data_IF_642518467646
#
_entry.id   IF_642518467646
#
_cell.length_a   1.000
_cell.length_b   1.000
_cell.length_c   1.000
_cell.angle_alpha   90.00
_cell.angle_beta   90.00
_cell.angle_gamma   90.00
#
_symmetry.space_group_name_H-M   'P 1'
#
loop_
_entity.id
_entity.type
_entity.pdbx_description
1 polymer ?
#
# COMPACT_ATOMS: atom_id res chain seq x y z
N UNK A 1 -28.25 -31.61 17.20
CA UNK A 1 -27.87 -30.41 15.76
C UNK A 1 -28.61 -29.48 15.31
N UNK A 2 -28.26 -28.28 14.77
CA UNK A 2 -28.50 -27.48 13.98
C UNK A 2 -28.27 -28.39 12.33
N UNK A 3 -29.19 -27.88 11.24
CA UNK A 3 -29.22 -28.90 10.05
C UNK A 3 -27.81 -28.26 9.73
N UNK A 4 -26.70 -29.00 8.72
CA UNK A 4 -25.89 -28.09 7.49
C UNK A 4 -25.95 -26.74 7.12
N UNK A 5 -27.19 -26.70 6.67
CA UNK A 5 -27.62 -25.49 5.61
C UNK A 5 -27.77 -24.58 6.70
N UNK A 6 -28.62 -24.48 8.11
CA UNK A 6 -28.72 -23.76 8.97
C UNK A 6 -27.57 -23.28 9.59
N UNK A 7 -26.82 -23.92 9.89
CA UNK A 7 -25.28 -23.81 10.00
C UNK A 7 -24.79 -22.46 9.07
N UNK A 8 -24.53 -23.21 7.93
CA UNK A 8 -23.95 -22.28 6.55
C UNK A 8 -24.99 -20.90 6.57
N UNK A 9 -25.98 -20.83 6.86
CA UNK A 9 -26.43 -19.54 6.77
C UNK A 9 -26.37 -18.44 8.13
N UNK A 10 -26.15 -19.14 8.72
CA UNK A 10 -25.47 -18.28 10.38
C UNK A 10 -24.26 -18.05 10.23
N UNK A 11 -22.87 -18.88 9.70
CA UNK A 11 -21.95 -18.52 9.33
C UNK A 11 -21.94 -17.20 8.59
N UNK A 12 -22.88 -17.29 6.84
CA UNK A 12 -22.56 -16.52 6.52
C UNK A 12 -23.75 -14.75 6.89
N UNK A 13 -24.90 -14.89 7.20
CA UNK A 13 -25.42 -13.89 8.17
C UNK A 13 -24.96 -13.43 9.14
N UNK A 14 -23.99 -14.26 10.03
CA UNK A 14 -23.30 -13.70 11.21
C UNK A 14 -21.81 -12.72 11.10
N UNK A 15 -21.27 -13.26 9.95
CA UNK A 15 -20.32 -13.10 8.95
C UNK A 15 -20.56 -11.75 8.64
N UNK A 16 -21.08 -11.76 7.38
CA UNK A 16 -22.11 -10.34 6.73
C UNK A 16 -22.14 -9.00 7.39
N UNK A 17 -22.73 -9.01 8.56
CA UNK A 17 -23.43 -8.53 9.20
C UNK A 17 -22.40 -7.74 10.15
N UNK A 18 -21.03 -8.38 10.25
CA UNK A 18 -19.88 -7.81 11.32
C UNK A 18 -19.24 -7.49 10.40
N UNK A 19 -18.92 -8.16 9.16
CA UNK A 19 -17.99 -7.36 8.34
C UNK A 19 -18.53 -6.12 8.03
N UNK A 20 -19.68 -6.26 7.53
CA UNK A 20 -20.51 -4.76 7.38
C UNK A 20 -20.28 -3.62 8.39
N UNK A 21 -20.68 -3.68 9.41
CA UNK A 21 -20.67 -2.88 10.19
C UNK A 21 -19.20 -2.21 10.73
N UNK A 22 -17.92 -2.84 10.50
CA UNK A 22 -16.90 -2.33 10.24
C UNK A 22 -16.61 -1.62 9.07
N UNK A 23 -16.95 -2.40 8.16
CA UNK A 23 -16.76 -1.68 7.03
C UNK A 23 -17.35 -0.35 6.69
N UNK A 24 -18.61 0.12 7.06
CA UNK A 24 -18.95 1.14 6.97
C UNK A 24 -18.45 2.21 8.35
N UNK A 25 -18.08 1.83 9.38
CA UNK A 25 -17.57 2.62 10.15
C UNK A 25 -15.49 3.35 9.69
N UNK A 26 -15.29 1.71 9.32
CA UNK A 26 -14.01 2.35 8.34
C UNK A 26 -13.90 3.52 7.66
N UNK A 27 -14.93 3.04 6.13
CA UNK A 27 -15.09 4.13 5.56
C UNK A 27 -15.18 5.41 6.03
N UNK A 28 -16.46 6.17 7.07
CA UNK A 28 -16.17 7.23 7.49
C UNK A 28 -14.83 7.18 8.30
N UNK A 29 -13.91 6.72 8.95
CA UNK A 29 -13.13 7.11 9.45
C UNK A 29 -11.98 7.70 8.29
N UNK A 30 -11.97 6.95 7.60
CA UNK A 30 -11.25 6.78 6.11
C UNK A 30 -11.12 7.99 5.54
N UNK A 31 -12.27 8.48 5.65
CA UNK A 31 -13.06 9.64 5.03
C UNK A 31 -12.63 11.52 5.71
N UNK A 32 -12.37 11.04 6.92
CA UNK A 32 -11.75 11.69 7.46
C UNK A 32 -12.39 12.33 8.59
N UNK A 33 -13.91 11.50 9.55
CA UNK A 33 -14.80 11.77 10.58
C UNK A 33 -13.71 10.55 11.34
N UNK A 34 -12.80 10.82 12.55
CA UNK A 34 -12.43 11.03 13.09
C UNK A 34 -13.51 10.40 14.78
N UNK A 35 -14.62 10.71 14.32
CA UNK A 35 -15.70 10.63 15.75
C UNK A 35 -16.19 9.22 15.73
N UNK A 36 -15.58 8.44 15.03
CA UNK A 36 -16.48 7.32 14.64
C UNK A 36 -15.68 5.85 14.85
N UNK A 37 -14.14 6.61 15.24
CA UNK A 37 -12.66 5.27 15.54
C UNK A 37 -12.86 4.26 16.73
N UNK A 38 -13.50 4.85 17.84
CA UNK A 38 -13.94 4.34 18.94
C UNK A 38 -15.00 3.05 18.85
N UNK A 39 -15.57 3.85 17.98
CA UNK A 39 -16.92 2.48 17.61
C UNK A 39 -16.34 1.87 16.73
N UNK A 40 -15.28 2.22 15.46
CA UNK A 40 -15.16 1.28 14.57
C UNK A 40 -13.81 0.11 15.14
N UNK A 41 -13.54 0.35 16.32
CA UNK A 41 -12.49 -0.41 17.23
C UNK A 41 -13.49 -1.02 17.49
N UNK A 42 -14.03 -1.41 18.06
CA UNK A 42 -15.42 -2.05 18.71
C UNK A 42 -15.95 -3.08 17.74
N UNK A 43 -16.08 -2.56 16.59
CA UNK A 43 -16.73 -3.38 15.63
C UNK A 43 -15.74 -4.57 14.98
N UNK A 44 -14.41 -4.11 15.10
CA UNK A 44 -13.31 -4.57 14.65
C UNK A 44 -13.24 -5.96 15.53
N UNK A 45 -12.97 -5.38 16.93
CA UNK A 45 -12.73 -6.74 17.58
C UNK A 45 -13.72 -7.73 17.70
N UNK A 46 -15.52 -7.05 17.44
CA UNK A 46 -16.11 -8.48 17.11
C UNK A 46 -16.00 -9.00 16.27
N UNK A 47 -15.47 -8.58 14.98
CA UNK A 47 -15.55 -9.25 13.81
C UNK A 47 -14.25 -9.98 13.66
N UNK A 48 -13.14 -9.62 14.77
CA UNK A 48 -12.07 -10.30 14.95
C UNK A 48 -12.20 -11.35 15.78
N UNK A 49 -12.86 -11.66 16.61
CA UNK A 49 -13.01 -12.88 17.83
C UNK A 49 -14.06 -13.52 16.68
N UNK A 50 -14.83 -13.91 16.09
CA UNK A 50 -15.67 -14.57 15.33
C UNK A 50 -14.56 -14.93 14.12
N UNK A 51 -13.26 -14.41 13.43
CA UNK A 51 -12.42 -15.02 13.13
C UNK A 51 -11.77 -15.96 13.21
N UNK A 52 -11.42 -15.43 14.90
CA UNK A 52 -10.76 -16.50 15.55
C UNK A 52 -11.22 -17.55 16.42
N UNK A 53 -12.63 -17.67 15.98
CA UNK A 53 -13.07 -18.83 16.74
C UNK A 53 -12.94 -20.09 16.91
N UNK A 54 -12.25 -20.42 17.81
CA UNK A 54 -11.66 -21.90 17.70
C UNK A 54 -13.06 -22.93 17.92
N UNK A 55 -14.28 -22.69 18.26
CA UNK A 55 -15.34 -23.81 18.48
C UNK A 55 -15.92 -23.58 17.04
N UNK A 56 -16.27 -22.26 16.45
CA UNK A 56 -17.01 -22.56 15.06
C UNK A 56 -16.16 -23.30 13.89
N UNK A 57 -14.45 -22.86 13.94
CA UNK A 57 -13.35 -23.76 13.05
C UNK A 57 -13.88 -25.28 13.45
N UNK A 58 -14.08 -25.28 14.67
CA UNK A 58 -14.11 -27.14 15.75
C UNK A 58 -15.84 -27.77 14.55
N UNK A 59 -16.52 -26.98 14.80
CA UNK A 59 -18.06 -27.51 14.45
C UNK A 59 -17.82 -27.65 12.79
N UNK A 60 -17.31 -26.52 11.89
CA UNK A 60 -16.65 -27.04 10.53
C UNK A 60 -16.00 -28.47 9.98
N UNK A 61 -15.14 -28.54 10.27
CA UNK A 61 -14.33 -29.93 10.43
C UNK A 61 -15.49 -30.54 11.02
N UNK A 62 -15.61 -31.27 12.08
CA UNK A 62 -16.67 -32.34 12.43
C UNK A 62 -18.07 -32.16 11.34
N UNK A 63 -18.48 -30.92 10.93
CA UNK A 63 -19.32 -31.46 9.95
C UNK A 63 -19.01 -32.19 8.36
N UNK A 64 -17.72 -31.58 8.72
CA UNK A 64 -16.90 -32.01 7.19
C UNK A 64 -16.74 -33.81 7.30
N UNK A 65 -16.19 -34.02 8.60
CA UNK A 65 -16.12 -35.40 8.75
C UNK A 65 -16.83 -36.22 8.85
N UNK A 66 -18.42 -35.75 8.69
CA UNK A 66 -19.89 -36.33 8.54
C UNK A 66 -20.07 -38.18 9.29
N UNK A 67 -19.68 -37.77 10.65
CA UNK A 67 -19.63 -39.13 11.97
C UNK A 67 -21.01 -39.57 11.84
N UNK A 68 -20.90 -40.81 12.56
CA UNK A 68 -21.66 -41.67 12.73
C UNK A 68 -23.13 -40.98 13.15
N UNK A 69 -23.71 -41.16 12.39
CA UNK A 69 -25.29 -40.47 13.24
C UNK A 69 -25.40 -39.13 12.84
N UNK A 70 -24.76 -38.35 11.93
CA UNK A 70 -24.77 -37.31 11.50
C UNK A 70 -25.53 -37.20 9.75
N UNK A 71 -26.29 -36.63 9.57
CA UNK A 71 -27.45 -36.43 7.91
C UNK A 71 -25.99 -36.04 7.42
N UNK A 72 -25.68 -36.54 6.08
CA UNK A 72 -24.74 -36.27 5.08
C UNK A 72 -25.10 -35.07 4.40
N UNK A 73 -23.89 -34.20 4.66
CA UNK A 73 -24.38 -33.26 4.12
C UNK A 73 -24.22 -33.35 2.41
N UNK A 74 -24.81 -32.58 1.35
CA UNK A 74 -24.63 -32.62 0.23
C UNK A 74 -23.04 -32.16 -0.40
N UNK A 75 -22.91 -32.63 -1.85
CA UNK A 75 -21.72 -31.77 -2.44
C UNK A 75 -21.69 -30.89 -2.24
N UNK A 76 -22.98 -29.83 -2.48
CA UNK A 76 -22.84 -28.27 -2.32
C UNK A 76 -22.74 -27.66 -0.95
N UNK A 77 -22.90 -28.60 -0.07
CA UNK A 77 -22.56 -28.34 1.25
C UNK A 77 -21.18 -28.33 1.61
N UNK A 78 -20.89 -29.34 1.22
CA UNK A 78 -19.48 -29.73 1.84
C UNK A 78 -18.52 -28.76 1.00
N UNK A 79 -18.65 -28.21 -0.42
CA UNK A 79 -17.87 -27.21 -1.18
C UNK A 79 -17.84 -25.96 -0.43
N UNK A 80 -18.63 -25.82 0.20
CA UNK A 80 -19.26 -24.23 1.44
C UNK A 80 -18.57 -24.96 2.47
N UNK A 81 -18.74 -26.10 3.45
CA UNK A 81 -17.82 -25.74 4.34
C UNK A 81 -16.06 -26.17 4.21
N UNK A 82 -15.90 -26.23 2.98
CA UNK A 82 -14.04 -26.39 3.14
C UNK A 82 -13.83 -24.81 2.80
N UNK A 83 -14.61 -23.89 1.93
CA UNK A 83 -14.18 -21.95 2.00
C UNK A 83 -14.66 -21.90 3.27
N UNK A 84 -15.25 -21.96 4.47
CA UNK A 84 -14.95 -21.76 5.20
C UNK A 84 -14.61 -22.33 6.34
N UNK A 85 -13.93 -23.45 6.36
CA UNK A 85 -12.49 -24.35 6.83
C UNK A 85 -10.96 -23.40 6.42
N UNK A 86 -11.59 -23.23 5.08
CA UNK A 86 -10.23 -22.17 4.80
C UNK A 86 -9.88 -21.31 5.32
N UNK A 87 -10.93 -20.39 5.60
CA UNK A 87 -11.13 -18.77 6.25
C UNK A 87 -10.83 -19.16 7.08
N UNK A 88 -11.31 -19.63 8.34
CA UNK A 88 -11.35 -19.77 9.93
C UNK A 88 -9.35 -20.49 9.97
N UNK A 89 -8.56 -21.24 9.04
CA UNK A 89 -7.42 -21.91 9.07
C UNK A 89 -6.79 -20.67 8.86
N UNK A 90 -6.66 -19.63 8.47
CA UNK A 90 -6.17 -18.20 7.89
C UNK A 90 -6.06 -17.46 9.22
N UNK A 91 -7.49 -17.51 10.52
CA UNK A 91 -7.09 -16.75 11.45
C UNK A 91 -6.61 -17.39 12.61
N UNK A 92 -6.42 -19.15 12.71
CA UNK A 92 -6.14 -19.16 13.61
C UNK A 92 -4.54 -19.70 14.20
N UNK A 93 -4.72 -18.79 15.47
CA UNK A 93 -2.88 -18.79 16.19
C UNK A 93 -2.91 -20.05 17.14
N UNK A 94 -1.68 -20.64 17.47
CA UNK A 94 -1.82 -20.93 18.98
C UNK A 94 -1.50 -19.92 19.96
N UNK A 95 -1.78 -20.82 20.80
CA UNK A 95 -2.11 -19.67 21.99
C UNK A 95 -0.54 -19.34 22.49
N UNK A 96 0.54 -19.79 22.27
CA UNK A 96 2.09 -19.86 22.95
C UNK A 96 2.79 -18.56 21.93
N UNK A 97 1.99 -17.91 20.86
CA UNK A 97 1.96 -17.03 19.95
C UNK A 97 1.47 -15.47 20.34
N UNK A 98 0.78 -16.04 21.15
CA UNK A 98 -0.32 -14.60 21.43
C UNK A 98 -0.11 -13.79 22.32
N UNK A 99 1.50 -14.05 23.25
CA UNK A 99 1.76 -12.63 23.45
C UNK A 99 2.74 -11.98 22.37
N UNK A 100 3.68 -12.81 21.60
CA UNK A 100 4.63 -12.05 20.44
C UNK A 100 3.53 -11.44 19.77
N UNK A 101 2.33 -11.77 19.51
CA UNK A 101 1.52 -10.79 18.44
C UNK A 101 0.86 -9.66 19.50
N UNK A 102 0.67 -9.59 20.55
CA UNK A 102 0.56 -8.75 21.34
C UNK A 102 1.38 -7.77 21.56
N UNK A 103 2.44 -7.98 21.96
CA UNK A 103 4.51 -7.29 21.25
C UNK A 103 4.46 -6.27 20.53
N UNK A 104 4.13 -7.00 19.03
CA UNK A 104 4.74 -6.47 18.06
C UNK A 104 3.20 -5.81 17.98
N UNK A 105 1.86 -6.15 18.26
CA UNK A 105 1.30 -4.45 18.11
C UNK A 105 1.46 -3.22 18.82
N UNK A 106 2.28 -3.91 20.45
CA UNK A 106 1.71 -2.63 20.48
C UNK A 106 3.25 -1.72 20.54
N UNK A 107 4.12 -2.51 20.00
CA UNK A 107 5.47 -1.62 19.39
C UNK A 107 5.31 -0.98 18.32
N UNK A 108 4.13 -1.75 17.20
CA UNK A 108 3.82 -0.87 16.43
C UNK A 108 2.84 0.04 16.44
N UNK A 109 2.03 0.42 17.39
CA UNK A 109 1.23 1.53 18.19
C UNK A 109 2.40 2.56 17.97
N UNK A 110 3.37 2.24 19.11
CA UNK A 110 4.21 2.98 19.88
C UNK A 110 5.03 4.00 18.57
N UNK A 111 5.29 2.95 17.43
CA UNK A 111 6.29 3.37 16.53
C UNK A 111 5.29 4.24 15.16
N UNK A 112 4.08 3.88 15.46
CA UNK A 112 3.27 5.05 14.24
C UNK A 112 2.88 6.55 15.76
N UNK A 113 2.66 6.51 16.49
CA UNK A 113 3.00 7.46 17.24
C UNK A 113 3.91 8.82 16.82
N UNK A 114 5.25 7.70 17.11
CA UNK A 114 6.34 8.60 17.50
C UNK A 114 6.21 9.25 15.85
N UNK A 115 5.79 8.73 14.77
CA UNK A 115 6.08 8.85 13.56
C UNK A 115 5.23 10.17 13.31
N UNK A 116 3.67 9.90 13.84
CA UNK A 116 3.06 11.39 13.56
C UNK A 116 3.23 12.46 14.64
N UNK A 117 3.73 12.42 15.36
CA UNK A 117 4.20 13.11 16.43
C UNK A 117 5.46 13.79 16.55
N UNK A 118 6.27 13.57 15.68
CA UNK A 118 7.67 14.51 15.66
C UNK A 118 7.48 15.86 14.46
N UNK A 119 8.77 16.37 14.43
CA UNK A 119 8.54 17.63 13.60
C UNK A 119 9.38 17.13 12.81
N UNK A 120 8.25 17.73 11.68
CA UNK A 120 9.18 17.07 10.06
C UNK A 120 9.84 18.76 9.70
N UNK A 121 10.88 18.32 8.80
CA UNK A 121 11.17 19.82 7.57
C UNK A 121 12.49 19.38 7.05
N UNK A 122 13.29 20.29 6.53
CA UNK A 122 14.44 20.66 5.95
C UNK A 122 15.60 21.95 6.31
N UNK A 123 16.43 22.01 5.94
CA UNK A 123 17.16 23.21 5.91
C UNK A 123 17.02 23.57 4.68
N UNK A 124 16.65 24.74 4.53
CA UNK A 124 17.01 25.62 3.21
C UNK A 124 18.76 26.04 3.03
N UNK A 125 19.45 25.07 1.58
CA UNK A 125 19.98 26.21 1.49
C UNK A 125 20.82 27.04 1.27
N UNK A 126 20.33 27.57 1.13
CA UNK A 126 20.51 29.20 0.93
C UNK A 126 20.30 30.29 2.25
N UNK A 127 19.17 30.11 2.95
CA UNK A 127 19.24 30.22 4.07
C UNK A 127 19.87 29.84 5.38
N UNK A 128 19.89 28.78 5.40
CA UNK A 128 20.34 27.76 6.54
C UNK A 128 19.59 27.60 7.53
N UNK A 129 18.11 28.41 7.07
CA UNK A 129 16.91 28.14 8.30
C UNK A 129 16.72 26.59 8.05
N UNK A 130 16.07 25.97 9.35
CA UNK A 130 15.02 25.16 9.06
C UNK A 130 13.39 25.42 9.49
N UNK A 131 12.89 24.63 7.87
CA UNK A 131 11.46 25.35 7.26
C UNK A 131 10.62 24.02 7.55
N UNK A 132 9.87 24.19 8.07
CA UNK A 132 8.78 23.02 8.63
C UNK A 132 8.22 22.77 7.48
N UNK A 133 7.88 21.49 7.26
CA UNK A 133 7.23 20.94 6.46
C UNK A 133 7.07 19.20 6.36
N UNK A 134 5.79 18.62 6.13
CA UNK A 134 5.21 17.30 6.58
C UNK A 134 5.85 16.38 5.42
N UNK A 135 6.50 14.88 5.78
CA UNK A 135 6.83 14.60 4.32
C UNK A 135 6.07 14.44 3.30
N UNK A 136 4.90 14.41 3.25
CA UNK A 136 4.48 14.58 1.53
C UNK A 136 4.61 16.11 1.31
N UNK A 137 4.93 17.23 1.50
CA UNK A 137 5.10 18.33 1.41
C UNK A 137 6.39 18.34 0.97
N UNK A 138 7.45 17.90 1.54
CA UNK A 138 8.96 17.72 0.65
C UNK A 138 8.77 16.91 -0.18
N UNK A 139 8.14 15.58 -0.02
CA UNK A 139 7.76 14.99 -1.34
C UNK A 139 7.29 15.67 -2.58
N UNK A 140 6.81 16.57 -2.89
CA UNK A 140 6.00 17.57 -3.43
C UNK A 140 7.29 18.56 -4.03
N UNK A 141 7.88 19.00 -2.76
CA UNK A 141 9.39 20.21 -3.33
C UNK A 141 10.34 19.14 -3.88
N UNK A 142 10.40 17.65 -3.53
CA UNK A 142 11.21 17.04 -4.37
C UNK A 142 11.05 16.61 -5.90
N UNK A 143 9.95 16.94 -6.47
CA UNK A 143 9.03 16.84 -7.68
C UNK A 143 8.98 17.58 -8.64
N UNK A 144 8.65 19.29 -7.57
CA UNK A 144 8.29 20.76 -8.81
C UNK A 144 9.13 21.74 -8.02
N UNK A 145 10.21 20.88 -7.55
CA UNK A 145 11.01 22.93 -7.14
C UNK A 145 12.31 22.51 -8.11
N UNK A 146 12.29 24.31 -9.10
CA UNK A 146 13.22 24.17 -9.79
C UNK A 146 14.74 24.07 -9.12
N UNK A 147 15.01 24.08 -7.84
CA UNK A 147 16.25 24.22 -7.49
C UNK A 147 16.55 22.84 -7.14
N UNK A 148 17.81 22.45 -7.41
CA UNK A 148 18.15 21.41 -7.00
C UNK A 148 19.04 20.98 -5.64
N UNK A 149 19.14 22.18 -5.32
CA UNK A 149 19.70 22.26 -3.96
C UNK A 149 18.70 22.17 -2.87
N UNK A 150 17.38 22.61 -2.80
CA UNK A 150 16.40 22.74 -2.41
C UNK A 150 15.47 21.10 -1.96
N UNK A 151 15.87 20.63 -3.15
CA UNK A 151 15.44 19.44 -3.67
C UNK A 151 15.96 18.47 -3.06
N UNK A 152 17.54 18.37 -2.87
CA UNK A 152 18.69 17.65 -2.62
C UNK A 152 18.31 18.02 -0.83
N UNK A 153 18.45 18.47 -0.71
CA UNK A 153 17.63 19.07 1.16
C UNK A 153 16.48 18.34 1.65
N UNK A 154 15.49 18.73 1.20
CA UNK A 154 14.27 17.46 1.15
C UNK A 154 14.79 16.21 0.87
N UNK A 155 15.31 15.30 0.36
CA UNK A 155 15.79 13.97 0.46
C UNK A 155 16.55 13.83 1.28
N UNK A 156 17.70 14.53 1.51
CA UNK A 156 18.41 14.10 2.62
C UNK A 156 17.72 14.58 3.99
N UNK A 157 16.78 15.09 4.28
CA UNK A 157 15.89 15.51 5.41
C UNK A 157 15.09 14.48 5.08
N UNK A 158 14.52 13.61 4.55
CA UNK A 158 13.73 12.47 4.78
C UNK A 158 14.64 11.47 4.68
N UNK A 159 15.72 10.86 4.44
CA UNK A 159 16.41 9.87 4.71
C UNK A 159 16.76 10.33 6.02
N UNK A 160 16.85 10.92 7.04
CA UNK A 160 17.43 11.04 8.29
C UNK A 160 16.44 10.81 8.96
N UNK A 161 14.90 11.52 8.32
CA UNK A 161 13.81 10.87 9.00
C UNK A 161 13.36 9.20 8.90
N UNK A 162 14.09 8.81 8.45
CA UNK A 162 13.64 7.23 8.29
C UNK A 162 14.95 6.50 9.26
N UNK A 163 15.95 7.20 9.45
CA UNK A 163 16.70 6.63 10.78
C UNK A 163 16.72 6.49 11.97
N UNK A 164 15.39 7.35 12.22
CA UNK A 164 15.26 8.15 13.55
C UNK A 164 14.77 6.89 14.49
N UNK A 165 13.92 5.99 13.61
CA UNK A 165 13.13 4.58 14.38
C UNK A 165 13.65 3.30 13.61
N UNK A 166 14.90 3.38 13.54
CA UNK A 166 15.79 2.09 12.97
C UNK A 166 15.54 0.76 14.05
N UNK A 167 16.16 1.30 14.86
CA UNK A 167 15.98 -0.02 16.38
C UNK A 167 14.41 -0.28 16.59
N UNK A 168 13.70 0.55 16.36
CA UNK A 168 12.21 -0.15 17.01
C UNK A 168 11.84 -0.81 15.45
N UNK A 169 12.08 -0.44 14.26
CA UNK A 169 11.70 -1.29 13.01
C UNK A 169 12.18 -2.32 13.34
N UNK A 170 13.45 -2.45 13.71
CA UNK A 170 14.34 -3.75 13.58
C UNK A 170 13.95 -4.66 14.52
N UNK A 171 13.47 -4.13 15.86
CA UNK A 171 12.70 -5.01 16.80
C UNK A 171 11.39 -5.40 16.47
N UNK A 172 10.72 -4.65 15.82
CA UNK A 172 9.05 -5.25 15.14
C UNK A 172 9.35 -6.03 14.16
N UNK A 173 10.34 -5.89 13.15
CA UNK A 173 10.62 -6.85 12.25
C UNK A 173 10.85 -8.52 13.07
N UNK A 174 11.81 -8.41 13.84
CA UNK A 174 12.06 -9.54 14.96
C UNK A 174 10.89 -9.96 14.91
N UNK A 175 9.92 -9.18 15.94
CA UNK A 175 8.82 -10.18 16.64
C UNK A 175 7.75 -10.43 15.39
N UNK A 176 7.32 -9.78 14.93
CA UNK A 176 7.13 -10.07 12.90
C UNK A 176 7.22 -11.36 12.95
N UNK A 177 8.84 -11.93 12.84
CA UNK A 177 9.26 -12.93 12.29
C UNK A 177 9.17 -14.27 13.26
N UNK A 178 9.81 -13.63 14.92
CA UNK A 178 9.07 -14.79 15.90
C UNK A 178 7.54 -15.25 15.39
N UNK A 179 6.60 -14.46 15.43
CA UNK A 179 5.16 -14.81 15.17
C UNK A 179 5.29 -16.09 14.25
N UNK A 180 5.25 -15.15 12.74
CA UNK A 180 5.32 -16.05 11.57
C UNK A 180 6.01 -17.50 12.01
N UNK A 181 6.99 -17.59 12.55
CA UNK A 181 7.89 -18.97 12.83
C UNK A 181 6.87 -20.06 13.41
N UNK A 182 6.50 -19.35 14.63
CA UNK A 182 5.69 -19.97 15.63
C UNK A 182 4.57 -20.36 14.82
N UNK A 183 4.27 -20.11 13.58
CA UNK A 183 2.73 -20.15 12.85
C UNK A 183 2.96 -21.26 11.79
N UNK A 184 4.23 -21.84 11.76
CA UNK A 184 5.16 -22.83 11.03
C UNK A 184 5.31 -22.10 9.69
N UNK A 185 5.57 -21.28 9.30
CA UNK A 185 6.12 -19.66 8.46
C UNK A 185 7.47 -19.94 8.28
N UNK A 186 8.14 -19.68 7.46
CA UNK A 186 9.68 -19.07 7.00
C UNK A 186 10.37 -17.71 7.98
N UNK A 187 9.37 -16.66 7.58
CA UNK A 187 9.19 -15.33 8.05
C UNK A 187 7.86 -14.96 7.88
N UNK A 188 8.05 -13.69 8.41
CA UNK A 188 6.79 -12.49 8.33
C UNK A 188 5.87 -12.63 6.91
N UNK A 189 6.72 -11.91 6.03
CA UNK A 189 6.72 -12.18 4.66
C UNK A 189 5.89 -13.47 3.77
N UNK A 190 6.55 -14.56 4.03
CA UNK A 190 6.01 -15.88 3.84
C UNK A 190 4.60 -15.92 4.35
N UNK A 191 4.25 -15.62 6.03
CA UNK A 191 3.11 -15.39 5.96
C UNK A 191 1.86 -14.45 5.73
N UNK A 192 2.17 -13.68 5.63
CA UNK A 192 1.69 -12.32 4.95
C UNK A 192 0.95 -12.68 3.43
N UNK A 193 1.96 -13.22 2.78
CA UNK A 193 1.73 -13.74 1.41
C UNK A 193 1.01 -14.96 1.10
N UNK A 194 0.73 -15.98 2.02
CA UNK A 194 -0.32 -16.90 2.11
C UNK A 194 -1.38 -16.43 2.01
N UNK A 195 -1.81 -15.70 3.69
CA UNK A 195 -2.64 -15.22 3.93
C UNK A 195 -3.00 -14.34 3.15
N UNK A 196 -3.07 -13.51 2.36
CA UNK A 196 -3.47 -12.38 1.60
C UNK A 196 -3.75 -12.68 0.01
N UNK A 197 -2.73 -13.86 -0.74
CA UNK A 197 -2.70 -13.97 -1.81
C UNK A 197 -2.74 -15.35 -1.55
N UNK A 198 -2.27 -16.10 -1.00
CA UNK A 198 -1.88 -18.02 -1.31
C UNK A 198 -1.53 -18.23 -1.73
N UNK A 199 -0.23 -17.45 -1.92
CA UNK A 199 0.88 -18.09 -3.31
C UNK A 199 2.47 -18.15 -2.31
N UNK A 200 3.31 -18.68 -2.86
CA UNK A 200 4.44 -18.97 -1.84
C UNK A 200 5.79 -18.02 -2.42
N UNK A 201 6.73 -17.44 -1.59
CA UNK A 201 7.88 -16.31 -1.80
C UNK A 201 8.48 -16.81 -3.29
N UNK A 202 8.85 -18.11 -3.38
CA UNK A 202 8.97 -18.56 -4.67
C UNK A 202 8.41 -18.59 -6.12
N UNK A 203 7.02 -18.66 -5.61
CA UNK A 203 5.92 -18.34 -6.74
C UNK A 203 6.05 -16.34 -6.94
N UNK A 204 5.78 -15.93 -6.03
CA UNK A 204 5.57 -14.17 -6.38
C UNK A 204 7.14 -13.86 -7.19
N UNK A 205 8.39 -14.09 -6.73
CA UNK A 205 9.51 -14.04 -7.35
C UNK A 205 9.92 -14.12 -8.35
N UNK A 206 9.41 -15.60 -8.91
CA UNK A 206 9.49 -15.91 -10.66
C UNK A 206 8.64 -14.69 -11.12
N UNK A 207 7.88 -14.02 -10.78
CA UNK A 207 6.50 -13.38 -11.50
C UNK A 207 7.38 -11.93 -11.35
N UNK A 208 8.13 -11.69 -10.88
CA UNK A 208 8.56 -10.36 -10.66
C UNK A 208 10.53 -10.25 -11.38
N UNK A 209 10.79 -11.75 -11.57
CA UNK A 209 12.12 -11.98 -12.40
C UNK A 209 11.66 -11.71 -14.02
N UNK A 210 10.65 -13.02 -14.34
CA UNK A 210 9.61 -12.67 -15.94
C UNK A 210 9.70 -11.09 -16.18
N UNK A 211 8.94 -10.42 -15.59
CA UNK A 211 8.56 -8.80 -15.37
C UNK A 211 10.21 -8.28 -15.53
N UNK A 212 10.99 -8.39 -14.75
CA UNK A 212 12.06 -7.23 -14.86
C UNK A 212 13.07 -8.00 -16.34
N UNK A 213 13.38 -9.33 -16.23
CA UNK A 213 14.17 -9.72 -17.82
C UNK A 213 13.43 -8.97 -18.95
N UNK A 214 11.75 -8.78 -18.94
CA UNK A 214 10.84 -7.89 -19.90
C UNK A 214 11.51 -6.29 -20.17
N UNK A 215 11.87 -5.84 -18.58
CA UNK A 215 11.51 -4.70 -18.61
C UNK A 215 13.47 -3.77 -18.70
N UNK A 216 13.92 -4.93 -17.63
CA UNK A 216 15.80 -4.45 -17.54
C UNK A 216 16.51 -3.26 -18.80
N UNK A 217 15.65 -3.76 -20.38
CA UNK A 217 16.29 -2.69 -21.17
C UNK A 217 15.95 -1.46 -21.17
N UNK A 218 15.13 -0.52 -20.51
CA UNK A 218 15.00 0.31 -20.07
C UNK A 218 15.79 1.30 -19.37
N UNK A 219 16.54 0.33 -18.14
CA UNK A 219 17.18 1.54 -18.09
C UNK A 219 18.35 1.86 -18.91
N UNK A 220 18.98 1.11 -19.83
CA UNK A 220 19.75 1.58 -20.40
C UNK A 220 19.66 2.97 -21.05
N UNK A 221 18.24 3.02 -21.80
CA UNK A 221 17.41 4.27 -22.59
C UNK A 221 17.91 5.53 -21.34
N UNK A 222 17.89 5.46 -19.80
CA UNK A 222 18.07 6.31 -19.09
C UNK A 222 19.26 6.79 -18.64
N UNK A 223 20.54 6.34 -19.00
CA UNK A 223 21.59 6.39 -19.55
C UNK A 223 21.96 7.50 -20.61
N UNK A 224 21.39 6.73 -22.03
CA UNK A 224 21.19 7.71 -23.36
C UNK A 224 20.49 9.01 -23.15
N UNK A 225 19.42 9.22 -22.66
CA UNK A 225 19.09 10.16 -22.09
C UNK A 225 19.26 11.37 -20.75
N UNK A 226 20.36 10.76 -20.03
CA UNK A 226 21.41 11.37 -19.51
C UNK A 226 22.07 12.22 -20.59
N UNK A 227 23.04 11.62 -21.29
CA UNK A 227 24.00 11.61 -22.20
C UNK A 227 23.53 13.07 -23.21
N UNK A 228 22.59 12.70 -23.58
CA UNK A 228 21.54 13.65 -24.74
C UNK A 228 21.35 15.56 -23.89
N UNK A 229 20.50 14.72 -22.64
CA UNK A 229 20.18 16.34 -21.83
C UNK A 229 21.35 16.78 -21.29
N UNK A 230 22.85 16.17 -21.31
CA UNK A 230 23.98 17.26 -21.06
C UNK A 230 24.38 17.42 -22.48
N UNK A 231 24.29 17.09 -22.88
CA UNK A 231 24.73 17.44 -24.59
C UNK A 231 23.77 18.51 -24.94
N UNK A 232 22.56 18.71 -24.89
CA UNK A 232 21.85 19.93 -24.92
C UNK A 232 21.59 21.36 -23.59
N UNK A 233 22.04 20.81 -22.73
CA UNK A 233 22.06 21.65 -21.94
C UNK A 233 23.36 21.13 -20.47
N UNK A 234 24.67 21.74 -20.79
CA UNK A 234 25.22 21.36 -19.77
C UNK A 234 25.27 21.49 -18.69
N UNK A 235 24.07 22.53 -17.93
CA UNK A 235 23.65 22.59 -16.60
C UNK A 235 22.07 21.49 -15.99
N UNK A 236 21.77 20.48 -17.22
CA UNK A 236 20.85 19.77 -17.06
C UNK A 236 21.20 18.81 -16.08
N UNK A 237 20.68 18.90 -14.98
CA UNK A 237 20.40 18.24 -13.90
C UNK A 237 20.34 16.40 -14.01
N UNK A 238 21.54 15.75 -13.08
CA UNK A 238 21.87 14.62 -13.02
C UNK A 238 20.56 13.27 -13.05
N UNK A 239 19.92 12.91 -13.94
CA UNK A 239 18.79 12.00 -14.05
C UNK A 239 19.02 10.91 -12.68
N UNK A 240 19.98 10.30 -13.10
CA UNK A 240 20.25 9.58 -12.15
C UNK A 240 20.50 9.89 -10.33
N UNK A 241 20.33 10.80 -9.92
CA UNK A 241 20.35 11.29 -8.85
C UNK A 241 19.22 10.51 -7.88
N UNK A 242 19.28 10.59 -6.50
CA UNK A 242 17.62 10.74 -6.30
C UNK A 242 16.81 11.43 -6.35
N UNK A 243 17.46 12.96 -5.43
CA UNK A 243 16.58 13.95 -5.76
C UNK A 243 15.74 14.21 -6.90
N UNK A 244 16.36 14.03 -8.21
CA UNK A 244 16.17 14.59 -9.63
C UNK A 244 15.50 13.70 -10.69
N UNK A 245 15.08 12.37 -9.87
CA UNK A 245 14.37 11.36 -10.81
C UNK A 245 13.16 12.28 -11.70
N UNK A 246 12.78 12.18 -10.31
CA UNK A 246 10.96 12.64 -10.08
C UNK A 246 10.70 13.93 -10.71
N UNK A 247 11.66 14.66 -10.47
CA UNK A 247 11.16 15.79 -10.80
C UNK A 247 11.43 15.87 -12.52
N UNK A 248 12.53 15.19 -12.91
CA UNK A 248 12.93 15.05 -14.47
C UNK A 248 11.76 14.33 -15.17
N UNK A 249 11.04 14.12 -14.68
CA UNK A 249 10.38 12.64 -15.52
C UNK A 249 8.60 14.17 -15.45
N UNK A 250 8.36 14.60 -14.59
CA UNK A 250 7.07 15.78 -14.31
C UNK A 250 7.62 16.97 -15.30
N UNK A 251 8.87 16.90 -14.93
CA UNK A 251 9.65 18.61 -15.97
C UNK A 251 9.43 18.21 -17.54
N UNK A 252 9.37 16.86 -18.10
CA UNK A 252 8.92 16.25 -18.87
C UNK A 252 8.20 16.06 -19.77
N UNK A 253 6.99 15.54 -18.75
CA UNK A 253 5.29 15.34 -19.24
C UNK A 253 5.20 16.92 -19.19
N UNK A 254 5.34 17.92 -18.49
CA UNK A 254 4.93 19.42 -18.84
C UNK A 254 5.72 19.77 -19.83
N UNK A 255 6.86 19.56 -20.03
CA UNK A 255 7.53 20.17 -21.77
C UNK A 255 6.64 19.15 -22.95
N UNK A 256 6.39 18.16 -22.59
CA UNK A 256 5.82 17.72 -24.01
C UNK A 256 4.35 18.20 -23.75
N UNK A 257 3.36 18.04 -22.91
CA UNK A 257 2.39 19.36 -22.94
C UNK A 257 2.58 20.30 -23.36
N UNK A 258 3.51 21.38 -22.85
CA UNK A 258 3.94 22.79 -23.77
C UNK A 258 3.87 22.39 -24.64
N UNK A 259 4.82 21.72 -25.80
CA UNK A 259 5.32 21.75 -26.52
C UNK A 259 4.48 21.36 -27.87
N UNK A 260 3.23 20.31 -27.07
CA UNK A 260 2.13 20.10 -28.38
C UNK A 260 0.71 21.08 -28.34
N UNK A 261 1.17 22.17 -27.08
CA UNK A 261 -0.49 23.34 -27.14
C UNK A 261 0.70 24.28 -27.67
N UNK A 262 2.00 24.66 -28.05
CA UNK A 262 2.64 25.35 -28.66
C UNK A 262 2.91 25.41 -30.24
N UNK A 263 2.51 23.62 -30.42
CA UNK A 263 2.18 23.11 -31.81
C UNK A 263 0.96 23.54 -32.06
N UNK A 264 0.14 23.25 -31.40
CA UNK A 264 -1.02 24.24 -32.03
C UNK A 264 -1.35 24.97 -31.99
N UNK A 265 -1.16 25.96 -31.18
CA UNK A 265 -0.79 27.63 -31.41
C UNK A 265 -0.78 28.14 -32.80
N UNK A 266 1.11 27.18 -33.23
CA UNK A 266 1.43 27.26 -34.53
C UNK A 266 0.65 27.45 -35.57
N UNK A 267 -0.41 26.14 -35.32
CA UNK A 267 -1.25 25.62 -36.68
C UNK A 267 -2.47 26.56 -36.87
N UNK A 268 -2.95 27.31 -36.01
CA UNK A 268 -3.54 27.92 -35.96
C UNK A 268 -3.61 29.39 -36.40
N UNK A 269 -2.08 30.09 -35.97
CA UNK A 269 -1.66 31.63 -36.54
C UNK A 269 -1.80 32.13 -37.59
N UNK A 270 -1.29 30.95 -38.71
CA UNK A 270 -1.23 31.16 -40.42
C UNK A 270 -2.92 31.25 -40.64
N UNK A 271 -3.88 30.46 -40.81
CA UNK A 271 -5.03 30.18 -41.01
C UNK A 271 -5.83 31.37 -40.64
N UNK A 272 -5.59 31.91 -39.35
CA UNK A 272 -6.40 33.64 -38.71
C UNK A 272 -6.15 34.51 -39.66
N UNK A 273 -4.70 34.70 -40.30
CA UNK A 273 -4.39 36.46 -40.77
C UNK A 273 -5.07 36.23 -42.81
N UNK A 274 -6.13 35.26 -42.83
CA UNK A 274 -6.18 35.14 -44.02
C UNK A 274 -7.66 35.29 -44.34
N UNK A 275 -8.59 35.00 -43.30
CA UNK A 275 -9.73 35.09 -43.41
C UNK A 275 -10.71 36.54 -42.94
N UNK A 276 -10.23 37.19 -42.42
CA UNK A 276 -11.03 38.52 -41.79
C UNK A 276 -10.56 39.67 -42.70
N UNK A 277 -11.22 39.41 -43.86
CA UNK A 277 -11.27 40.70 -44.74
C UNK A 277 -12.45 40.56 -45.62
N UNK A 278 -13.68 39.71 -45.28
CA UNK A 278 -14.54 40.08 -46.13
C UNK A 278 -15.92 39.99 -45.59
N UNK A 279 -15.96 40.39 -44.30
CA UNK A 279 -17.81 40.22 -43.47
C UNK A 279 -17.64 42.06 -42.92
N UNK A 280 -17.39 42.76 -43.53
CA UNK A 280 -18.17 44.47 -43.00
C UNK A 280 -18.27 45.15 -44.11
N UNK A 281 -19.20 44.93 -45.37
CA UNK A 281 -19.64 45.20 -46.45
C UNK A 281 -20.74 44.98 -47.05
N UNK A 282 -21.86 44.74 -45.82
CA UNK A 282 -23.59 44.85 -46.24
C UNK A 282 -24.27 45.23 -45.04
#
# INVERSE_FOLDING_TARGET
>A
MKSTSKFLAQLNTTFTKLHTAYEELFWISNMGDHGVDADMDKAMAKRDAFRTDVTLAREVDERLKGGKGAMKSTAKEKSRLLVWKRFFSLYQAPAEVAEIKQKAGELETAFSKKKTSRKEGYVDPKTGAFIEASENKMRTILRTHPEEATRKACFDAMQMMAMDNADDYVAMVALRNAYARGLGYEDFYAYKLDLDEGITKPQLFRIFDNVYEKVKYAFDDIRKLEKQMKKDSPTAPELRKPWNITASVIGRALSNIATVSASQERVISPVMSSSVRWVLDI
#
